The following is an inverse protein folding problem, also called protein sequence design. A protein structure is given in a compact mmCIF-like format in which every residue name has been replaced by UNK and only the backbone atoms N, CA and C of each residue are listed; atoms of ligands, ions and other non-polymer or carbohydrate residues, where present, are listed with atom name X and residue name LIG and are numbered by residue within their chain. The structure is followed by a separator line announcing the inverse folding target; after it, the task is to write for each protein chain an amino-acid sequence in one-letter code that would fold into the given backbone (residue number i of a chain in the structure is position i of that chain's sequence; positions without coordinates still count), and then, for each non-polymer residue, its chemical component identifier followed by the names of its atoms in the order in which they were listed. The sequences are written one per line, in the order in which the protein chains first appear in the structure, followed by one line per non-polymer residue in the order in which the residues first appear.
data_IF_067360928267
#
_entry.id   IF_067360928267
#
_cell.length_a   1.000
_cell.length_b   1.000
_cell.length_c   1.000
_cell.angle_alpha   90.00
_cell.angle_beta   90.00
_cell.angle_gamma   90.00
#
_symmetry.space_group_name_H-M   'P 1'
#
loop_
_entity.id
_entity.type
_entity.pdbx_description
1 polymer ?
#
# COMPACT_ATOMS: atom_id res chain seq x y z
N UNK A 1 32.65 31.58 13.95
CA UNK A 1 31.77 32.61 12.91
C UNK A 1 30.33 32.79 14.30
N UNK A 2 30.18 33.75 14.94
CA UNK A 2 29.05 34.00 15.61
C UNK A 2 28.03 34.52 15.03
N UNK A 3 26.94 34.24 14.82
CA UNK A 3 25.99 34.90 14.21
C UNK A 3 25.28 36.08 14.82
N UNK A 4 25.64 37.44 14.71
CA UNK A 4 24.90 38.30 15.31
C UNK A 4 23.55 38.49 15.14
N UNK A 5 23.05 37.79 16.32
CA UNK A 5 21.36 37.88 16.01
C UNK A 5 21.00 39.83 16.49
N UNK A 6 20.68 40.04 15.12
CA UNK A 6 20.32 41.22 14.67
C UNK A 6 18.57 41.43 14.89
N UNK A 7 18.24 41.67 15.62
CA UNK A 7 16.89 41.86 15.69
C UNK A 7 15.91 42.74 15.04
N UNK A 8 15.33 42.10 14.50
CA UNK A 8 14.65 43.05 13.58
C UNK A 8 13.70 43.81 14.09
N UNK A 9 13.57 45.06 13.65
CA UNK A 9 12.66 46.20 14.27
C UNK A 9 11.96 46.74 13.24
N UNK A 10 10.42 47.20 13.70
CA UNK A 10 9.84 47.54 13.01
C UNK A 10 9.52 49.07 12.52
N UNK A 11 9.51 49.64 11.22
CA UNK A 11 9.93 51.30 11.13
C UNK A 11 8.38 51.82 11.16
N UNK A 12 8.20 52.62 11.73
CA UNK A 12 7.11 53.26 11.04
C UNK A 12 5.51 53.19 10.65
N UNK A 13 5.87 52.76 9.32
CA UNK A 13 4.90 52.37 8.13
C UNK A 13 4.31 50.82 8.36
N UNK A 14 5.13 50.14 9.14
CA UNK A 14 5.07 48.98 9.16
C UNK A 14 5.77 47.73 8.79
N UNK A 15 6.99 48.54 7.96
CA UNK A 15 7.61 47.61 7.20
C UNK A 15 9.08 47.44 8.23
N UNK A 16 9.63 45.95 8.36
CA UNK A 16 10.55 45.09 8.96
C UNK A 16 12.06 45.55 8.34
N UNK A 17 13.26 46.22 9.03
CA UNK A 17 14.46 46.42 8.57
C UNK A 17 15.46 45.89 9.88
N UNK A 18 16.62 45.48 9.46
CA UNK A 18 17.96 45.37 10.78
C UNK A 18 18.30 46.19 11.13
N UNK A 19 18.34 47.84 10.45
CA UNK A 19 18.91 48.75 11.04
C UNK A 19 18.19 49.82 11.27
N UNK A 20 17.85 51.07 12.28
CA UNK A 20 17.83 52.47 11.89
C UNK A 20 19.03 53.20 11.44
N UNK A 21 19.16 53.79 10.43
CA UNK A 21 19.90 54.51 9.97
C UNK A 21 20.73 56.06 10.45
N UNK A 22 21.32 56.22 10.82
CA UNK A 22 21.87 57.07 11.93
C UNK A 22 21.42 58.94 11.76
N UNK A 23 21.36 59.06 9.95
CA UNK A 23 20.92 60.07 9.02
C UNK A 23 19.42 60.98 9.12
N UNK A 24 18.67 59.87 10.11
CA UNK A 24 17.06 60.30 10.11
C UNK A 24 16.31 59.69 9.22
N UNK A 25 16.72 58.92 7.88
CA UNK A 25 16.12 58.70 6.58
C UNK A 25 15.93 57.23 7.30
N UNK A 26 14.68 57.19 6.62
CA UNK A 26 13.46 55.51 6.70
C UNK A 26 14.82 54.40 6.47
N UNK A 27 14.92 53.76 6.98
CA UNK A 27 15.51 52.41 6.78
C UNK A 27 15.02 51.14 5.83
N UNK A 28 15.78 50.70 4.93
CA UNK A 28 15.85 50.03 3.85
C UNK A 28 14.51 49.07 4.11
N UNK A 29 13.55 48.71 3.23
CA UNK A 29 12.75 47.13 3.59
C UNK A 29 13.94 45.94 3.85
N UNK A 30 13.68 44.90 4.20
CA UNK A 30 14.36 43.59 4.41
C UNK A 30 13.78 42.62 3.07
N UNK A 31 14.84 42.48 2.28
CA UNK A 31 14.05 41.69 1.02
C UNK A 31 13.48 40.14 1.08
N UNK A 32 12.48 39.57 1.22
CA UNK A 32 11.67 38.55 1.78
C UNK A 32 12.47 36.94 1.92
N UNK A 33 13.67 37.13 1.44
CA UNK A 33 13.93 35.99 1.82
C UNK A 33 15.28 36.32 2.93
N UNK A 34 15.37 37.60 3.23
CA UNK A 34 16.17 37.72 4.58
C UNK A 34 15.44 37.57 5.93
N UNK A 35 13.92 38.12 5.80
CA UNK A 35 12.85 38.49 6.40
C UNK A 35 12.55 37.05 7.50
N UNK A 36 13.04 36.61 8.58
CA UNK A 36 13.00 35.43 8.99
C UNK A 36 11.62 35.24 9.26
N UNK A 37 10.90 36.16 9.38
CA UNK A 37 9.40 35.51 9.38
C UNK A 37 8.65 35.25 8.43
N UNK A 38 8.95 36.15 7.21
CA UNK A 38 8.49 35.54 5.56
C UNK A 38 9.16 34.60 5.32
N UNK A 39 10.38 33.99 5.48
CA UNK A 39 10.99 32.77 5.75
C UNK A 39 10.57 31.52 6.73
N UNK A 40 9.93 31.74 7.71
CA UNK A 40 8.83 30.95 8.28
C UNK A 40 7.94 30.61 7.83
N UNK A 41 7.13 31.65 7.59
CA UNK A 41 5.66 31.72 6.74
C UNK A 41 5.49 30.69 5.94
N UNK A 42 7.15 31.16 4.83
CA UNK A 42 6.98 30.07 3.83
C UNK A 42 7.77 28.80 4.32
N UNK A 43 7.98 28.43 4.81
CA UNK A 43 8.62 26.98 5.71
C UNK A 43 7.59 26.19 6.74
N UNK A 44 6.70 26.82 6.81
CA UNK A 44 5.89 26.53 8.15
C UNK A 44 4.87 25.33 7.47
N UNK A 45 4.38 25.16 5.87
CA UNK A 45 3.82 24.23 5.27
C UNK A 45 4.83 23.24 5.29
N UNK A 46 5.67 23.13 5.04
CA UNK A 46 6.92 21.62 4.92
C UNK A 46 7.11 21.60 6.03
N UNK A 47 7.25 22.09 6.89
CA UNK A 47 7.45 21.37 8.61
C UNK A 47 6.57 20.39 8.90
N UNK A 48 6.91 19.09 9.11
CA UNK A 48 6.20 17.82 9.71
C UNK A 48 5.63 18.16 10.68
N UNK A 49 4.16 18.03 10.62
CA UNK A 49 3.16 17.93 11.49
C UNK A 49 3.68 17.18 12.68
N UNK A 50 3.62 17.73 14.38
CA UNK A 50 4.13 17.26 15.29
C UNK A 50 2.99 15.73 15.31
N UNK A 51 3.75 14.36 15.94
CA UNK A 51 2.92 13.39 16.56
C UNK A 51 2.21 13.97 17.74
N UNK A 52 1.46 13.43 17.54
CA UNK A 52 0.21 13.33 18.91
C UNK A 52 0.69 12.09 19.70
N UNK A 53 0.67 12.10 21.29
CA UNK A 53 0.95 10.92 21.99
C UNK A 53 0.13 9.86 21.98
N UNK A 54 0.06 8.63 22.02
CA UNK A 54 -1.00 7.96 22.01
C UNK A 54 -1.74 7.61 23.13
N UNK A 55 -1.19 8.67 24.09
CA UNK A 55 -1.80 8.70 25.79
C UNK A 55 -2.92 10.14 25.45
N UNK A 56 -2.52 10.63 24.58
CA UNK A 56 -3.04 12.15 24.27
C UNK A 56 -4.46 11.85 23.20
N UNK A 57 -5.08 10.48 23.05
CA UNK A 57 -5.73 9.77 21.99
C UNK A 57 -7.15 9.90 22.60
N UNK A 58 -8.37 10.51 22.45
CA UNK A 58 -9.54 9.83 22.66
C UNK A 58 -9.90 8.63 22.70
N UNK A 59 -10.94 8.56 23.18
CA UNK A 59 -11.61 7.10 23.20
C UNK A 59 -11.89 6.58 21.73
N UNK A 60 -12.80 7.42 20.87
CA UNK A 60 -13.14 7.75 19.74
C UNK A 60 -11.92 7.40 18.15
N UNK A 61 -11.12 8.27 19.09
CA UNK A 61 -9.58 7.92 17.95
C UNK A 61 -8.88 6.57 18.14
N UNK A 62 -8.84 6.18 19.31
CA UNK A 62 -8.52 5.03 19.19
C UNK A 62 -9.34 3.95 18.56
N UNK A 63 -10.37 3.51 19.03
CA UNK A 63 -11.14 2.97 18.04
C UNK A 63 -11.34 2.97 16.44
N UNK A 64 -11.25 4.60 16.38
CA UNK A 64 -11.30 4.96 14.70
C UNK A 64 -10.08 4.17 13.79
N UNK A 65 -8.66 4.22 15.06
CA UNK A 65 -7.43 3.88 14.34
C UNK A 65 -7.28 2.07 14.34
N UNK A 66 -8.05 1.73 15.30
CA UNK A 66 -8.05 0.10 15.50
C UNK A 66 -9.58 -0.67 14.50
N UNK A 67 -10.36 0.60 13.49
CA UNK A 67 -10.94 -0.18 12.39
C UNK A 67 -10.32 -0.25 11.01
N UNK A 68 -10.38 -1.62 10.99
CA UNK A 68 -9.68 -2.27 9.41
C UNK A 68 -10.18 -1.48 8.22
N UNK A 69 -11.60 -1.02 8.62
CA UNK A 69 -12.03 -0.60 7.49
C UNK A 69 -11.71 1.29 7.19
N UNK A 70 -12.00 1.43 8.41
CA UNK A 70 -11.60 2.77 8.36
C UNK A 70 -10.02 2.88 7.73
N UNK A 71 -9.17 2.60 8.23
CA UNK A 71 -7.40 2.38 7.63
C UNK A 71 -8.02 1.89 6.07
N UNK A 72 -8.70 1.26 5.53
CA UNK A 72 -8.68 0.79 4.29
C UNK A 72 -9.41 1.73 3.25
N UNK A 73 -10.44 2.43 3.75
CA UNK A 73 -11.11 3.53 3.14
C UNK A 73 -9.93 5.21 3.29
N UNK A 74 -9.02 4.83 4.24
CA UNK A 74 -7.92 6.32 4.85
C UNK A 74 -6.70 6.03 3.73
N UNK A 75 -6.55 4.63 2.56
CA UNK A 75 -5.63 4.79 1.69
C UNK A 75 -6.07 6.07 0.76
N UNK A 76 -5.13 6.18 -0.03
CA UNK A 76 -4.90 7.11 -0.89
C UNK A 76 -5.87 6.83 -1.74
N UNK A 77 -7.07 7.58 -2.72
CA UNK A 77 -7.96 7.10 -3.97
C UNK A 77 -6.93 7.15 -5.21
N UNK A 78 -7.40 5.90 -5.93
CA UNK A 78 -6.46 5.77 -7.46
C UNK A 78 -7.29 5.40 -7.93
N UNK A 79 -7.33 5.64 -9.53
CA UNK A 79 -8.21 5.77 -10.37
C UNK A 79 -7.61 3.91 -11.25
N UNK A 80 -8.84 3.00 -11.08
CA UNK A 80 -8.53 1.88 -11.88
C UNK A 80 -8.25 2.11 -13.32
N UNK A 81 -7.27 1.47 -13.69
CA UNK A 81 -6.90 1.53 -15.26
C UNK A 81 -8.14 0.56 -16.33
N UNK A 82 -8.62 -0.21 -16.05
CA UNK A 82 -9.58 -0.91 -16.46
C UNK A 82 -11.10 -0.50 -16.85
N UNK A 83 -11.30 -0.13 -14.81
CA UNK A 83 -12.70 0.41 -14.98
C UNK A 83 -13.13 1.82 -14.65
N UNK A 84 -12.19 2.39 -14.75
CA UNK A 84 -12.31 3.78 -14.19
C UNK A 84 -12.42 4.54 -13.09
N UNK A 85 -13.02 3.26 -12.52
CA UNK A 85 -13.61 3.65 -11.11
C UNK A 85 -12.73 4.40 -9.93
N UNK A 86 -12.78 5.20 -9.10
CA UNK A 86 -12.11 5.68 -8.21
C UNK A 86 -12.43 5.42 -7.07
N UNK A 87 -11.08 4.38 -6.51
CA UNK A 87 -11.31 3.71 -5.84
C UNK A 87 -9.95 3.84 -4.88
N UNK A 88 -9.97 3.83 -2.76
CA UNK A 88 -8.67 3.58 -2.21
C UNK A 88 -7.80 2.80 -2.72
N UNK A 89 -6.75 2.54 -2.08
CA UNK A 89 -5.71 1.62 -3.12
C UNK A 89 -5.57 0.12 -2.44
N UNK A 90 -6.42 0.65 -1.09
CA UNK A 90 -6.54 -0.87 -0.78
C UNK A 90 -7.07 -2.06 -1.39
N UNK A 91 -8.68 -1.19 -2.15
CA UNK A 91 -9.43 -2.06 -2.77
C UNK A 91 -8.53 -2.27 -4.75
N UNK A 92 -7.18 -1.74 -4.72
CA UNK A 92 -6.89 -2.05 -5.91
C UNK A 92 -5.73 -2.75 -5.78
N UNK A 93 -4.64 -3.58 -6.86
CA UNK A 93 -3.76 -4.36 -6.99
C UNK A 93 -3.10 -3.51 -8.12
N UNK A 94 -1.96 -3.27 -7.30
CA UNK A 94 -0.60 -2.52 -8.17
C UNK A 94 -0.21 -3.16 -9.21
N UNK A 95 0.03 -3.00 -10.89
CA UNK A 95 0.31 -3.26 -11.71
C UNK A 95 1.38 -2.58 -12.42
N UNK A 96 2.66 -3.55 -12.63
CA UNK A 96 4.33 -3.11 -13.09
C UNK A 96 4.37 -3.82 -13.84
N UNK A 97 5.21 -2.80 -14.65
CA UNK A 97 6.08 -3.47 -15.94
C UNK A 97 7.76 -3.65 -15.32
N UNK A 98 8.07 -4.88 -15.58
CA UNK A 98 9.68 -5.18 -15.24
C UNK A 98 10.32 -6.07 -16.76
N UNK A 99 11.30 -5.91 -16.23
CA UNK A 99 12.31 -6.23 -17.69
C UNK A 99 13.11 -7.72 -17.11
N UNK A 100 13.27 -8.61 -17.24
CA UNK A 100 13.92 -9.43 -17.21
C UNK A 100 15.15 -9.70 -18.27
N UNK A 101 16.26 -9.47 -18.16
CA UNK A 101 17.75 -9.99 -18.24
C UNK A 101 17.49 -11.21 -19.55
N UNK A 102 18.26 -11.11 -20.97
CA UNK A 102 18.41 -12.65 -21.24
C UNK A 102 19.17 -13.66 -20.42
N UNK A 103 19.35 -14.76 -20.85
CA UNK A 103 20.13 -15.43 -20.02
C UNK A 103 21.76 -15.39 -20.91
N UNK A 104 22.66 -15.33 -19.95
CA UNK A 104 23.90 -14.74 -20.29
C UNK A 104 24.19 -15.71 -21.50
N UNK A 105 23.99 -16.84 -21.29
CA UNK A 105 24.36 -17.45 -23.18
C UNK A 105 23.68 -18.95 -23.15
N UNK A 106 22.95 -18.76 -24.76
CA UNK A 106 22.37 -19.93 -25.10
C UNK A 106 23.66 -20.45 -25.89
N UNK A 107 23.47 -21.92 -26.09
CA UNK A 107 24.67 -22.53 -26.60
C UNK A 107 24.72 -22.29 -28.05
N UNK A 108 23.36 -21.47 -28.57
CA UNK A 108 23.42 -21.53 -30.21
C UNK A 108 24.30 -19.86 -30.64
N UNK A 109 24.79 -19.38 -29.81
CA UNK A 109 25.40 -18.03 -29.88
C UNK A 109 24.74 -17.05 -30.22
N UNK A 110 23.54 -17.30 -30.13
CA UNK A 110 22.45 -16.16 -30.59
C UNK A 110 21.95 -15.42 -29.48
N UNK A 111 22.17 -13.62 -29.85
CA UNK A 111 21.68 -12.71 -27.95
C UNK A 111 20.13 -13.20 -28.18
N UNK A 112 19.66 -13.33 -27.12
CA UNK A 112 18.36 -13.39 -26.77
C UNK A 112 17.78 -11.70 -26.50
N UNK A 113 16.55 -11.66 -26.86
CA UNK A 113 16.08 -10.08 -26.09
C UNK A 113 15.58 -10.35 -24.91
N UNK A 114 15.73 -9.25 -24.42
CA UNK A 114 15.29 -9.46 -22.66
C UNK A 114 13.58 -8.86 -22.79
N UNK A 115 12.78 -9.71 -21.61
CA UNK A 115 11.93 -9.73 -21.92
C UNK A 115 11.19 -8.67 -21.24
N UNK A 116 10.04 -8.25 -21.61
CA UNK A 116 9.12 -7.26 -20.65
C UNK A 116 7.88 -7.97 -19.83
N UNK A 117 7.46 -8.22 -18.70
CA UNK A 117 6.17 -8.58 -18.24
C UNK A 117 5.59 -7.59 -17.75
N UNK A 118 4.01 -7.76 -17.50
CA UNK A 118 3.03 -7.02 -16.97
C UNK A 118 3.02 -8.43 -15.97
N UNK A 119 3.08 -7.48 -14.28
CA UNK A 119 2.88 -8.27 -13.69
C UNK A 119 2.31 -7.54 -12.34
N UNK A 120 1.41 -8.27 -11.21
CA UNK A 120 1.14 -7.78 -9.94
C UNK A 120 2.43 -7.35 -9.05
N UNK A 121 2.12 -5.69 -8.41
CA UNK A 121 3.55 -5.80 -7.79
C UNK A 121 3.05 -5.93 -6.23
N UNK A 122 2.98 -6.89 -6.44
CA UNK A 122 2.84 -7.42 -4.17
C UNK A 122 4.28 -8.46 -4.53
N UNK A 123 4.52 -8.13 -2.99
CA UNK A 123 6.44 -8.65 -2.72
C UNK A 123 6.97 -9.41 -4.55
N UNK A 124 6.64 -8.56 -5.25
CA UNK A 124 7.46 -8.92 -6.69
C UNK A 124 9.01 -8.93 -6.45
N UNK A 125 9.70 -10.00 -6.67
CA UNK A 125 11.32 -10.66 -6.67
C UNK A 125 11.94 -9.99 -7.68
N UNK A 126 11.95 -8.83 -7.85
CA UNK A 126 12.47 -8.03 -9.34
C UNK A 126 13.21 -6.79 -8.80
N UNK A 127 14.92 -7.10 -8.81
CA UNK A 127 15.50 -5.34 -8.44
C UNK A 127 14.29 -4.37 -8.51
N UNK A 128 14.55 -3.39 -8.03
CA UNK A 128 13.97 -2.04 -8.25
C UNK A 128 14.02 -1.33 -9.48
N UNK A 129 15.66 -1.51 -9.97
CA UNK A 129 16.24 -0.89 -11.39
C UNK A 129 15.44 -1.83 -12.81
N UNK A 130 15.30 -2.71 -12.30
CA UNK A 130 14.91 -3.54 -13.70
C UNK A 130 12.68 -3.64 -13.47
N UNK A 131 12.23 -2.69 -12.34
CA UNK A 131 11.13 -2.27 -12.22
C UNK A 131 10.88 -0.97 -12.71
N UNK A 132 9.39 -1.02 -13.52
CA UNK A 132 8.93 0.53 -13.72
C UNK A 132 8.79 1.08 -12.31
N UNK A 133 8.88 2.59 -12.50
CA UNK A 133 9.25 3.34 -10.86
C UNK A 133 7.19 3.44 -10.95
N UNK A 134 6.47 3.76 -12.04
CA UNK A 134 4.77 3.84 -12.32
C UNK A 134 4.08 2.52 -12.00
N UNK A 135 3.30 2.91 -11.55
CA UNK A 135 2.21 1.83 -11.08
C UNK A 135 0.90 2.07 -11.64
N UNK A 136 0.46 1.01 -12.41
CA UNK A 136 -0.73 1.08 -12.61
C UNK A 136 -1.91 0.55 -11.93
N UNK A 137 -3.19 0.91 -11.75
CA UNK A 137 -4.05 -0.08 -10.41
C UNK A 137 -5.34 -0.61 -11.43
N UNK A 138 -5.49 -2.20 -10.68
CA UNK A 138 -6.47 -2.49 -11.38
C UNK A 138 -7.70 -2.90 -9.80
N UNK A 139 -8.90 -2.72 -9.81
CA UNK A 139 -9.84 -3.49 -8.65
C UNK A 139 -9.05 -4.73 -8.37
N UNK A 140 -9.24 -4.70 -7.37
CA UNK A 140 -9.14 -5.74 -6.53
C UNK A 140 -10.24 -7.38 -6.74
N UNK A 141 -10.39 -7.67 -7.88
CA UNK A 141 -11.35 -8.94 -8.32
C UNK A 141 -11.01 -9.65 -9.25
N UNK A 142 -10.69 -10.96 -8.31
CA UNK A 142 -10.87 -12.01 -8.92
C UNK A 142 -11.50 -12.29 -10.33
N UNK A 143 -12.29 -11.89 -10.97
CA UNK A 143 -13.32 -11.71 -11.70
C UNK A 143 -12.66 -11.25 -13.21
N UNK A 144 -12.21 -9.65 -12.52
CA UNK A 144 -11.77 -8.89 -13.31
C UNK A 144 -10.02 -9.36 -14.29
N UNK A 145 -9.59 -10.20 -13.07
CA UNK A 145 -8.03 -10.70 -13.72
C UNK A 145 -8.83 -11.94 -14.75
N UNK A 146 -9.56 -12.45 -14.42
CA UNK A 146 -10.14 -13.71 -15.34
C UNK A 146 -10.01 -12.78 -16.54
N UNK A 147 -11.24 -11.82 -16.11
CA UNK A 147 -11.89 -11.47 -17.66
C UNK A 147 -10.83 -10.44 -18.38
N UNK A 148 -9.70 -9.74 -18.02
CA UNK A 148 -8.62 -9.62 -18.30
C UNK A 148 -7.85 -10.08 -19.05
N UNK A 149 -7.31 -11.59 -18.63
CA UNK A 149 -6.46 -12.62 -19.58
C UNK A 149 -7.71 -13.24 -20.57
N UNK A 150 -8.96 -13.66 -19.98
CA UNK A 150 -9.92 -14.33 -21.24
C UNK A 150 -10.26 -13.68 -22.53
N UNK A 151 -10.09 -12.39 -22.35
CA UNK A 151 -10.24 -11.36 -23.66
C UNK A 151 -8.91 -10.62 -24.23
N UNK A 152 -8.22 -10.77 -23.65
CA UNK A 152 -6.61 -9.96 -23.71
C UNK A 152 -6.86 -8.59 -23.65
N UNK A 153 -7.61 -8.08 -22.63
CA UNK A 153 -7.57 -6.56 -22.35
C UNK A 153 -6.39 -6.22 -21.79
N UNK A 154 -5.82 -7.06 -20.97
CA UNK A 154 -4.39 -6.79 -19.91
C UNK A 154 -3.68 -5.68 -20.80
N UNK A 155 -3.41 -5.48 -22.26
CA UNK A 155 -2.65 -4.35 -22.36
C UNK A 155 -2.90 -2.78 -22.41
N UNK A 156 -4.44 -2.71 -21.93
CA UNK A 156 -5.13 -1.27 -21.33
C UNK A 156 -4.58 -0.87 -20.37
N UNK A 157 -3.86 -1.89 -19.58
CA UNK A 157 -2.98 -1.43 -17.91
C UNK A 157 -1.95 -0.89 -18.09
N UNK A 158 -1.54 -1.06 -18.96
CA UNK A 158 -0.38 -0.68 -19.38
C UNK A 158 -0.21 0.90 -19.75
N UNK A 159 0.57 1.16 -18.58
CA UNK A 159 0.39 2.92 -18.71
C UNK A 159 1.81 3.22 -19.46
N UNK A 160 1.73 4.57 -20.14
CA UNK A 160 2.14 5.57 -21.03
C UNK A 160 3.79 6.06 -20.66
N UNK A 161 3.28 5.59 -18.87
CA UNK A 161 4.76 6.32 -18.21
C UNK A 161 6.04 5.13 -18.21
N UNK A 162 5.07 4.01 -17.92
CA UNK A 162 5.90 2.50 -18.46
C UNK A 162 6.32 2.00 -19.65
N UNK A 163 5.72 2.97 -20.62
CA UNK A 163 6.53 2.32 -21.90
C UNK A 163 7.32 3.12 -21.76
N UNK A 164 7.25 4.80 -21.44
CA UNK A 164 8.54 5.62 -21.25
C UNK A 164 9.41 4.75 -20.73
N UNK A 165 9.59 4.45 -19.47
CA UNK A 165 10.53 3.79 -19.04
C UNK A 165 11.27 2.39 -19.72
N UNK A 166 10.59 1.53 -20.17
CA UNK A 166 10.72 0.43 -20.59
C UNK A 166 11.63 0.66 -21.69
N UNK A 167 10.95 1.64 -23.18
CA UNK A 167 11.90 2.87 -23.90
C UNK A 167 13.24 2.95 -24.10
N UNK A 168 13.07 3.93 -22.31
CA UNK A 168 14.60 4.32 -21.69
C UNK A 168 15.33 2.91 -21.85
N UNK A 169 15.11 1.97 -21.03
CA UNK A 169 16.00 0.60 -20.39
C UNK A 169 16.14 0.23 -21.73
N UNK A 170 15.74 -0.05 -22.73
CA UNK A 170 15.88 -0.45 -24.07
C UNK A 170 16.68 0.43 -25.03
N UNK A 171 16.50 0.96 -24.98
CA UNK A 171 17.23 2.51 -25.30
C UNK A 171 16.49 2.31 -27.31
N UNK A 172 14.87 2.35 -26.97
CA UNK A 172 14.10 2.46 -28.11
C UNK A 172 13.15 3.51 -27.89
N UNK A 173 12.71 3.97 -28.89
CA UNK A 173 11.51 5.08 -28.66
C UNK A 173 10.43 4.01 -28.28
N UNK A 174 9.68 4.93 -26.97
CA UNK A 174 8.56 4.46 -26.26
C UNK A 174 7.31 4.81 -27.42
N UNK A 175 6.80 5.38 -28.46
CA UNK A 175 5.94 4.89 -29.05
C UNK A 175 5.81 4.11 -30.18
N UNK A 176 7.13 3.49 -30.32
CA UNK A 176 7.32 2.42 -31.64
C UNK A 176 6.69 0.87 -30.44
N UNK A 177 7.06 0.88 -29.02
CA UNK A 177 6.58 0.01 -28.52
C UNK A 177 5.20 -0.75 -28.27
N UNK A 178 4.99 -1.89 -28.85
CA UNK A 178 3.78 -2.57 -28.76
C UNK A 178 3.43 -3.49 -27.78
N UNK A 179 3.01 -3.50 -26.37
CA UNK A 179 2.43 -3.55 -25.43
C UNK A 179 2.05 -5.61 -25.82
N UNK A 180 0.91 -5.24 -26.59
CA UNK A 180 0.31 -6.22 -26.84
C UNK A 180 1.51 -7.59 -27.83
N UNK A 181 2.35 -6.89 -28.28
CA UNK A 181 3.22 -8.17 -29.06
C UNK A 181 4.39 -8.33 -28.27
N UNK A 182 5.08 -6.96 -27.69
CA UNK A 182 6.56 -7.16 -26.79
C UNK A 182 6.69 -7.54 -25.49
N UNK A 183 5.30 -7.31 -24.64
CA UNK A 183 5.04 -7.48 -23.29
C UNK A 183 4.45 -8.74 -22.94
N UNK A 184 4.64 -9.69 -22.24
CA UNK A 184 4.20 -10.68 -21.33
C UNK A 184 3.31 -10.76 -20.07
N UNK A 185 2.49 -11.76 -20.28
CA UNK A 185 1.31 -11.68 -19.21
C UNK A 185 1.32 -12.87 -19.36
N UNK A 186 1.03 -13.28 -17.69
CA UNK A 186 0.31 -14.37 -17.48
C UNK A 186 -0.93 -14.60 -17.39
N UNK A 187 -0.95 -15.63 -17.68
CA UNK A 187 -2.65 -16.11 -18.02
C UNK A 187 -3.27 -16.45 -16.89
N UNK A 188 -2.45 -16.76 -15.71
CA UNK A 188 -3.18 -17.27 -14.63
C UNK A 188 -2.82 -16.30 -13.45
N UNK A 189 -2.81 -14.54 -14.14
CA UNK A 189 -2.77 -13.88 -12.99
C UNK A 189 -3.31 -13.94 -11.85
N UNK A 190 -4.43 -14.33 -11.57
CA UNK A 190 -5.75 -14.52 -10.72
C UNK A 190 -5.11 -15.34 -9.71
N UNK A 191 -4.69 -16.68 -10.29
CA UNK A 191 -4.33 -17.12 -9.18
C UNK A 191 -2.91 -16.67 -8.58
N UNK A 192 -1.77 -16.15 -9.19
CA UNK A 192 -0.55 -15.41 -8.78
C UNK A 192 -1.14 -14.51 -8.02
N UNK A 193 -2.04 -13.93 -8.19
CA UNK A 193 -2.56 -12.88 -7.00
C UNK A 193 -2.95 -12.94 -5.84
N UNK A 194 -3.92 -14.11 -5.83
CA UNK A 194 -4.70 -15.34 -4.89
C UNK A 194 -3.15 -15.87 -3.98
N UNK A 195 -2.86 -16.39 -4.31
CA UNK A 195 -1.21 -17.10 -3.85
C UNK A 195 -0.46 -15.82 -3.04
N UNK A 196 0.03 -14.84 -3.78
CA UNK A 196 0.96 -13.84 -3.30
C UNK A 196 -0.42 -13.05 -1.45
N UNK A 197 -1.31 -12.72 -1.96
CA UNK A 197 -2.58 -12.02 -1.11
C UNK A 197 -2.52 -13.18 0.25
N UNK A 198 -2.39 -14.60 0.03
CA UNK A 198 -2.76 -15.69 1.26
C UNK A 198 -1.24 -15.83 1.36
N UNK A 199 -0.18 -15.52 1.06
CA UNK A 199 1.20 -15.71 1.26
C UNK A 199 1.46 -14.37 2.58
N UNK A 200 0.92 -13.05 2.10
CA UNK A 200 0.68 -11.95 3.33
C UNK A 200 0.80 -12.47 4.43
N UNK A 201 -0.45 -12.97 4.48
CA UNK A 201 -1.51 -13.14 5.63
C UNK A 201 -1.11 -14.49 6.13
N UNK A 202 -0.36 -15.15 5.24
CA UNK A 202 0.71 -16.54 6.51
C UNK A 202 2.22 -15.52 7.19
N UNK A 203 2.19 -14.79 6.36
CA UNK A 203 3.31 -14.25 7.21
C UNK A 203 3.22 -13.46 8.02
N UNK A 204 1.92 -12.52 8.29
CA UNK A 204 1.37 -11.51 9.34
C UNK A 204 1.00 -12.63 10.14
N UNK A 205 0.31 -13.82 9.76
CA UNK A 205 -0.40 -14.62 11.09
C UNK A 205 1.10 -15.09 11.40
N UNK A 206 2.36 -15.03 11.10
CA UNK A 206 3.33 -15.87 12.19
C UNK A 206 3.59 -15.10 12.64
N UNK A 207 4.21 -13.86 12.56
CA UNK A 207 4.51 -12.93 13.06
C UNK A 207 3.57 -12.27 14.45
N UNK A 208 2.06 -12.26 13.97
CA UNK A 208 1.23 -12.29 15.52
C UNK A 208 1.35 -13.53 15.90
N UNK A 209 1.58 -14.98 15.98
CA UNK A 209 1.94 -15.79 16.50
C UNK A 209 2.68 -15.67 17.22
N UNK A 210 4.16 -15.40 16.87
CA UNK A 210 5.52 -14.93 17.54
C UNK A 210 5.52 -14.33 18.74
N UNK A 211 4.42 -12.94 18.32
CA UNK A 211 3.93 -12.07 19.66
C UNK A 211 3.30 -12.55 20.24
N UNK A 212 2.81 -13.32 20.35
CA UNK A 212 2.00 -14.52 21.61
C UNK A 212 0.68 -13.66 21.68
N UNK A 213 -0.02 -13.11 20.78
CA UNK A 213 -1.37 -12.78 20.87
C UNK A 213 -2.56 -13.37 19.79
N UNK A 214 -2.11 -14.33 19.49
CA UNK A 214 -3.29 -15.32 18.92
C UNK A 214 -3.16 -16.73 20.09
N UNK A 215 -4.60 -16.04 20.80
CA UNK A 215 -5.19 -17.27 21.88
C UNK A 215 -6.06 -17.80 21.91
N UNK A 216 -6.08 -19.24 22.06
CA UNK A 216 -7.67 -19.80 21.89
C UNK A 216 -8.72 -19.67 22.31
N UNK A 217 -9.83 -19.48 21.87
CA UNK A 217 -11.14 -19.39 22.52
C UNK A 217 -11.73 -19.56 23.57
N UNK A 218 -11.11 -20.65 24.35
CA UNK A 218 -11.69 -21.06 25.88
C UNK A 218 -10.20 -20.45 26.70
N UNK A 219 -9.72 -19.73 26.55
CA UNK A 219 -8.29 -19.42 27.10
C UNK A 219 -8.41 -17.50 26.92
N UNK A 220 -9.44 -16.80 26.57
CA UNK A 220 -9.62 -15.98 25.67
C UNK A 220 -10.43 -14.93 26.98
N UNK A 221 -10.25 -15.43 28.38
CA UNK A 221 -11.47 -14.11 29.24
C UNK A 221 -12.05 -13.47 28.54
N UNK A 222 -12.21 -11.86 29.80
CA UNK A 222 -12.53 -10.83 29.40
C UNK A 222 -11.41 -9.34 28.49
N UNK A 223 -10.73 -10.47 27.87
CA UNK A 223 -9.59 -9.73 26.95
C UNK A 223 -10.21 -9.06 25.67
N UNK A 224 -8.99 -8.00 25.27
CA UNK A 224 -9.67 -6.80 24.39
C UNK A 224 -9.53 -7.47 23.18
N UNK A 225 -10.28 -8.50 22.71
CA UNK A 225 -10.50 -9.29 21.64
C UNK A 225 -10.50 -8.40 19.83
N UNK A 226 -9.68 -8.44 18.96
CA UNK A 226 -9.78 -7.75 17.85
C UNK A 226 -10.74 -8.49 17.02
N UNK A 227 -10.24 -9.47 16.36
CA UNK A 227 -11.58 -10.25 15.48
C UNK A 227 -10.94 -11.89 15.75
N UNK A 228 -11.99 -12.62 15.12
CA UNK A 228 -11.71 -14.08 15.66
C UNK A 228 -11.34 -14.77 14.03
N UNK A 229 -10.54 -15.74 14.69
CA UNK A 229 -10.25 -16.66 13.04
C UNK A 229 -11.17 -18.10 13.71
N UNK A 230 -11.80 -18.19 12.53
CA UNK A 230 -12.59 -19.98 12.87
C UNK A 230 -12.12 -20.78 11.34
N UNK A 231 -11.93 -22.06 12.00
CA UNK A 231 -11.94 -23.32 10.89
C UNK A 231 -13.18 -23.76 10.72
N UNK A 232 -13.33 -23.64 10.01
CA UNK A 232 -14.64 -23.93 8.99
C UNK A 232 -15.94 -24.88 9.96
N UNK A 233 -16.75 -24.38 10.02
CA UNK A 233 -18.30 -24.65 10.76
C UNK A 233 -18.86 -23.77 10.48
N UNK A 234 -19.07 -22.87 9.88
CA UNK A 234 -20.13 -21.70 9.36
C UNK A 234 -20.84 -22.11 8.50
N UNK A 235 -22.30 -23.22 8.31
CA UNK A 235 -22.84 -23.30 7.14
C UNK A 235 -23.69 -22.05 6.53
N UNK A 236 -22.91 -21.52 5.61
CA UNK A 236 -23.02 -20.08 5.06
C UNK A 236 -23.36 -18.94 5.34
N UNK A 237 -22.67 -18.07 4.27
CA UNK A 237 -22.54 -16.61 4.92
C UNK A 237 -21.70 -15.80 5.33
N UNK A 238 -21.38 -15.02 4.83
CA UNK A 238 -20.56 -13.81 5.30
C UNK A 238 -20.66 -13.78 6.64
N UNK A 239 -19.39 -13.39 7.61
CA UNK A 239 -19.17 -13.11 9.02
C UNK A 239 -19.84 -13.52 9.75
N UNK A 240 -20.04 -14.34 10.76
CA UNK A 240 -20.87 -14.51 11.70
C UNK A 240 -20.18 -14.19 12.69
N UNK A 241 -20.88 -13.41 13.68
CA UNK A 241 -20.19 -12.51 14.88
C UNK A 241 -20.03 -12.89 16.10
N UNK A 242 -18.81 -12.88 16.33
CA UNK A 242 -18.49 -13.86 17.73
C UNK A 242 -18.64 -12.72 18.57
N UNK A 243 -19.04 -12.56 19.53
CA UNK A 243 -18.64 -11.84 20.68
C UNK A 243 -19.12 -10.08 20.10
N UNK A 244 -19.36 -9.77 19.08
CA UNK A 244 -19.77 -8.27 18.34
C UNK A 244 -18.89 -8.39 17.00
N UNK A 245 -17.38 -9.08 17.40
CA UNK A 245 -16.65 -8.83 16.38
C UNK A 245 -16.45 -9.79 15.25
N UNK A 246 -15.80 -9.43 14.01
CA UNK A 246 -15.59 -10.04 12.93
C UNK A 246 -14.89 -11.20 12.92
N UNK A 247 -15.65 -12.53 12.31
CA UNK A 247 -15.58 -13.81 12.26
C UNK A 247 -14.99 -14.06 10.85
N UNK A 248 -13.32 -14.65 10.48
CA UNK A 248 -12.36 -14.43 9.01
C UNK A 248 -12.94 -16.30 9.20
N UNK A 249 -13.08 -16.42 8.28
CA UNK A 249 -13.43 -18.00 7.95
C UNK A 249 -11.61 -18.19 7.25
N UNK A 250 -10.77 -18.46 8.00
CA UNK A 250 -9.89 -18.90 7.81
C UNK A 250 -9.11 -20.30 7.02
N UNK A 251 -9.80 -20.89 7.40
CA UNK A 251 -9.94 -22.31 6.23
C UNK A 251 -10.31 -22.23 4.66
N UNK A 252 -11.56 -21.49 4.78
CA UNK A 252 -12.26 -21.22 3.51
C UNK A 252 -10.56 -19.81 2.69
N UNK A 253 -10.41 -19.07 3.41
CA UNK A 253 -9.08 -18.11 2.52
C UNK A 253 -8.05 -18.69 2.23
N UNK A 254 -7.13 -19.19 3.56
CA UNK A 254 -5.87 -19.80 3.09
C UNK A 254 -6.31 -21.09 2.52
N UNK A 255 -7.08 -22.02 2.78
CA UNK A 255 -6.93 -23.21 2.59
C UNK A 255 -6.61 -24.42 3.88
N UNK A 256 -7.11 -25.76 3.34
CA UNK A 256 -6.79 -26.37 5.09
C UNK A 256 -5.00 -26.77 5.26
N UNK A 257 -4.64 -26.77 4.10
CA UNK A 257 -3.01 -26.91 4.22
C UNK A 257 -2.45 -26.02 5.17
N UNK A 258 -2.59 -24.87 4.74
CA UNK A 258 -1.73 -23.29 4.90
C UNK A 258 -2.29 -22.94 6.35
N UNK A 259 -3.31 -23.57 6.64
CA UNK A 259 -4.21 -23.32 7.66
C UNK A 259 -3.52 -24.16 9.08
N UNK A 260 -4.04 -25.40 8.62
CA UNK A 260 -2.99 -26.52 9.17
C UNK A 260 -1.09 -26.87 9.62
N UNK A 261 -0.66 -26.08 8.53
CA UNK A 261 0.66 -25.62 8.66
C UNK A 261 1.06 -24.57 9.85
N UNK A 262 -0.20 -23.79 10.09
CA UNK A 262 -0.16 -22.80 10.98
C UNK A 262 -0.28 -22.71 12.39
N UNK A 263 -1.58 -23.96 12.32
CA UNK A 263 -2.16 -24.03 14.12
C UNK A 263 -2.23 -25.10 14.28
N UNK A 264 -1.39 -26.53 13.44
CA UNK A 264 -1.47 -27.94 13.75
C UNK A 264 -3.10 -28.30 13.16
N UNK A 265 -3.22 -29.87 13.68
CA UNK A 265 -3.98 -30.93 13.26
C UNK A 265 -5.23 -30.24 13.95
N UNK A 266 -5.27 -29.41 14.54
CA UNK A 266 -6.50 -29.36 15.62
C UNK A 266 -7.37 -27.77 15.09
N UNK A 267 -8.46 -28.45 14.32
CA UNK A 267 -9.30 -26.96 14.41
C UNK A 267 -9.92 -25.91 15.36
N UNK A 268 -9.26 -25.76 15.96
CA UNK A 268 -9.46 -24.45 17.29
C UNK A 268 -9.48 -23.09 16.29
N UNK A 269 -10.73 -22.88 17.36
CA UNK A 269 -11.11 -21.00 17.01
C UNK A 269 -10.07 -20.37 17.40
N UNK A 270 -9.67 -19.22 16.86
CA UNK A 270 -8.41 -18.39 17.43
C UNK A 270 -9.05 -16.84 18.08
N UNK A 271 -8.94 -16.81 18.80
CA UNK A 271 -8.77 -14.69 18.89
C UNK A 271 -7.35 -14.19 18.99
N UNK A 272 -7.51 -13.25 18.65
CA UNK A 272 -7.07 -11.90 18.16
C UNK A 272 -6.65 -11.40 18.90
N UNK A 273 -5.26 -10.25 19.55
CA UNK A 273 -5.88 -9.58 21.05
C UNK A 273 -5.43 -8.40 20.19
N UNK A 274 -6.51 -7.02 20.61
CA UNK A 274 -6.30 -5.75 19.93
C UNK A 274 -4.85 -5.25 20.30
N UNK A 275 -4.68 -5.37 19.11
CA UNK A 275 -2.92 -4.41 19.41
C UNK A 275 -2.59 -3.47 18.53
N UNK A 276 -1.66 -2.46 17.85
CA UNK A 276 -1.06 -1.89 17.15
C UNK A 276 -0.60 -2.81 15.75
N UNK A 277 -0.18 -3.93 16.27
CA UNK A 277 0.39 -5.08 15.39
C UNK A 277 -0.44 -6.02 14.60
N UNK A 278 -1.74 -6.20 15.25
CA UNK A 278 -2.57 -7.21 14.56
C UNK A 278 -3.81 -6.27 13.30
N UNK A 279 -3.53 -4.91 13.20
CA UNK A 279 -4.20 -4.27 12.58
C UNK A 279 -3.97 -4.65 11.01
N UNK A 280 -2.20 -4.77 10.98
CA UNK A 280 -1.63 -5.00 9.76
C UNK A 280 -2.07 -6.50 9.32
N UNK A 281 -2.29 -7.27 9.89
CA UNK A 281 -3.08 -8.71 9.77
C UNK A 281 -4.46 -8.78 9.14
N UNK A 282 -5.37 -7.77 10.17
CA UNK A 282 -6.76 -7.69 9.83
C UNK A 282 -7.18 -6.74 8.31
N UNK A 283 -6.05 -5.81 8.42
CA UNK A 283 -5.91 -5.20 6.86
C UNK A 283 -5.74 -6.24 5.60
N UNK A 284 -4.41 -7.30 6.04
CA UNK A 284 -4.11 -8.25 4.83
C UNK A 284 -5.85 -9.19 4.93
N UNK A 285 -6.20 -9.49 5.66
CA UNK A 285 -7.21 -10.94 5.71
C UNK A 285 -8.52 -10.05 5.17
N UNK A 286 -8.94 -8.74 5.45
CA UNK A 286 -10.15 -7.92 4.70
C UNK A 286 -9.63 -7.71 2.96
N UNK A 287 -8.64 -7.34 2.97
CA UNK A 287 -7.75 -7.67 1.32
C UNK A 287 -8.36 -8.80 0.76
N UNK A 288 -7.79 -9.59 1.28
CA UNK A 288 -7.88 -11.05 1.18
C UNK A 288 -9.44 -11.41 0.65
N UNK A 289 -10.30 -11.55 1.74
CA UNK A 289 -11.78 -11.71 1.98
C UNK A 289 -12.32 -10.73 0.72
N UNK A 290 -12.10 -9.50 0.24
CA UNK A 290 -12.55 -8.77 -0.44
C UNK A 290 -12.15 -9.46 -1.56
N UNK A 291 -11.18 -9.80 -2.55
CA UNK A 291 -10.82 -10.56 -3.38
C UNK A 291 -11.15 -12.03 -3.84
N UNK A 292 -11.65 -12.65 -2.36
CA UNK A 292 -12.26 -13.83 -3.21
C UNK A 292 -14.15 -13.42 -2.74
N UNK A 293 -14.79 -12.59 -2.36
CA UNK A 293 -16.11 -12.55 -2.03
C UNK A 293 -16.43 -11.42 -3.12
N UNK A 294 -15.74 -11.06 -4.02
CA UNK A 294 -16.48 -10.14 -5.22
C UNK A 294 -16.38 -11.07 -6.22
N UNK A 295 -18.52 -11.45 -6.04
CA UNK A 295 -19.29 -12.31 -6.86
C UNK A 295 -20.00 -11.27 -7.37
N UNK A 296 -19.77 -10.84 -9.21
CA UNK A 296 -19.48 -9.76 -9.57
C UNK A 296 -21.57 -8.88 -9.27
N UNK A 297 -21.41 -7.92 -8.71
CA UNK A 297 -22.87 -7.62 -8.57
C UNK A 297 -22.70 -5.90 -10.06
#
# INVERSE_FOLDING_TARGET
MQADSQSTLASPNGTRTFRQRQHGNDALPLPPFLDPIAVEAKTRHTRPKTYQDEQEKTGFQRELEANAFANALATPVRQCAFTQALLPSHFLIPMVAHITPPPEEDESGKRQASTIHLSPDIDLEVPRELRSPSRSYVIADREVFKTLSSRKKWPLIASERMKKWVGLKLGRSWQTLKVNREWTWDEKVDEVILEKLRGNVVVKMREVQQAGLLVHEDAAGTADVAFCLGAGNATGGTSGQLHGKEVYDVAALLGDEKWQDLVGVQSVNLVVQSTSSTQALQQALLRLDHYMSSTSG
#
